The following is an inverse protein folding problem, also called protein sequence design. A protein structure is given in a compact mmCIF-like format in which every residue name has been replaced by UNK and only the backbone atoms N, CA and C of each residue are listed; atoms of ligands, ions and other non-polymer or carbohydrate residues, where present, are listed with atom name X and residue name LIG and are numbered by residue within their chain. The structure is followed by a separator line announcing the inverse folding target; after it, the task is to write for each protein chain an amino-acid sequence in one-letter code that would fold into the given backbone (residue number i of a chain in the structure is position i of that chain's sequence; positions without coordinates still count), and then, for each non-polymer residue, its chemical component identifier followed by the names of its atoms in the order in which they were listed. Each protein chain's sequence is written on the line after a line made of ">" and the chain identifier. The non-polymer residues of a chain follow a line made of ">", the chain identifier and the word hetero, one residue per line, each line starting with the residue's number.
data_IF_390770746591
#
_entry.id   IF_390770746591
#
_cell.length_a   1.000
_cell.length_b   1.000
_cell.length_c   1.000
_cell.angle_alpha   90.00
_cell.angle_beta   90.00
_cell.angle_gamma   90.00
#
_symmetry.space_group_name_H-M   'P 1'
#
loop_
_entity.id
_entity.type
_entity.pdbx_description
1 polymer ?
#
# COMPACT_ATOMS: atom_id res chain seq x y z
N UNK A 1 10.59 18.17 13.58
CA UNK A 1 10.81 17.05 14.35
C UNK A 1 10.79 15.96 13.10
N UNK A 2 11.88 15.27 12.74
CA UNK A 2 11.91 14.03 11.69
C UNK A 2 12.25 13.14 12.15
N UNK A 3 11.95 12.25 13.52
CA UNK A 3 12.84 11.38 13.89
C UNK A 3 12.32 10.30 13.91
N UNK A 4 11.41 9.50 13.40
CA UNK A 4 10.68 8.37 13.50
C UNK A 4 9.62 7.49 12.42
N UNK A 5 10.77 8.00 10.90
CA UNK A 5 9.81 7.21 9.43
C UNK A 5 9.42 6.12 9.31
N UNK A 6 11.09 5.32 9.28
CA UNK A 6 10.90 4.34 9.11
C UNK A 6 11.91 3.26 9.97
N UNK A 7 12.15 2.14 10.60
CA UNK A 7 13.11 1.77 11.30
C UNK A 7 13.33 0.29 10.55
N UNK A 8 14.04 0.39 9.94
CA UNK A 8 15.10 -1.29 9.13
C UNK A 8 16.62 -0.83 9.34
N UNK A 9 17.25 -1.38 9.55
CA UNK A 9 18.72 -1.41 9.48
C UNK A 9 19.54 -0.77 8.58
N UNK A 10 18.59 -1.08 6.79
CA UNK A 10 19.27 -0.68 6.04
C UNK A 10 18.85 0.45 5.36
N UNK A 11 17.79 1.45 6.31
CA UNK A 11 17.20 2.71 6.00
C UNK A 11 18.52 3.18 5.36
N UNK A 12 18.20 3.83 3.93
CA UNK A 12 18.89 4.93 3.91
C UNK A 12 17.69 6.10 3.23
N UNK A 13 18.04 7.18 4.08
CA UNK A 13 17.10 7.96 3.85
C UNK A 13 17.02 9.56 2.55
N UNK A 14 18.11 9.24 1.89
CA UNK A 14 17.87 9.77 0.77
C UNK A 14 17.15 8.90 -0.68
N UNK A 15 17.72 7.66 -0.67
CA UNK A 15 17.93 7.10 -1.85
C UNK A 15 16.19 6.19 -1.52
N UNK A 16 15.78 5.86 -0.11
CA UNK A 16 14.54 5.23 -0.04
C UNK A 16 13.10 6.09 0.19
N UNK A 17 14.00 7.23 0.68
CA UNK A 17 12.10 7.86 0.78
C UNK A 17 11.84 8.54 -0.64
N UNK A 18 12.50 8.90 -1.94
CA UNK A 18 12.06 8.83 -2.98
C UNK A 18 11.35 7.65 -3.56
N UNK A 19 12.25 6.69 -3.41
CA UNK A 19 11.36 5.29 -3.94
C UNK A 19 10.48 4.53 -3.22
N UNK A 20 10.27 4.95 -1.92
CA UNK A 20 9.06 4.47 -1.10
C UNK A 20 8.15 4.97 -0.74
N UNK A 21 8.25 6.51 -1.19
CA UNK A 21 7.31 7.37 -1.65
C UNK A 21 6.33 7.09 -2.63
N UNK A 22 7.67 6.64 -3.81
CA UNK A 22 6.90 6.62 -5.00
C UNK A 22 6.04 5.40 -5.13
N UNK A 23 6.39 4.44 -4.27
CA UNK A 23 5.95 3.09 -4.45
C UNK A 23 4.54 2.91 -3.78
N UNK A 24 4.59 3.68 -2.27
CA UNK A 24 3.36 3.66 -1.65
C UNK A 24 2.36 4.76 -2.71
N UNK A 25 2.77 6.15 -3.12
CA UNK A 25 1.95 6.74 -3.83
C UNK A 25 1.16 5.84 -5.26
N UNK A 26 1.48 4.96 -5.83
CA UNK A 26 1.31 3.93 -6.85
C UNK A 26 0.10 3.04 -6.11
N UNK A 27 0.93 2.29 -5.01
CA UNK A 27 -0.28 1.70 -4.33
C UNK A 27 -1.48 2.62 -3.93
N UNK A 28 -1.50 3.61 -3.75
CA UNK A 28 -2.83 4.44 -2.97
C UNK A 28 -3.52 4.75 -4.52
N UNK A 29 -2.52 5.17 -5.35
CA UNK A 29 -3.46 5.47 -6.85
C UNK A 29 -4.29 4.50 -7.20
N UNK A 30 -3.83 2.79 -7.35
CA UNK A 30 -4.36 1.83 -7.53
C UNK A 30 -5.80 1.66 -6.77
N UNK A 31 -5.40 2.04 -5.68
CA UNK A 31 -6.42 1.08 -4.50
C UNK A 31 -7.87 2.49 -4.11
N UNK A 32 -7.34 3.84 -4.34
CA UNK A 32 -8.44 4.73 -4.35
C UNK A 32 -9.63 4.70 -4.74
N UNK A 33 -9.65 3.84 -5.50
CA UNK A 33 -10.92 3.31 -6.39
C UNK A 33 -11.82 2.59 -5.80
N UNK A 34 -11.57 2.14 -4.33
CA UNK A 34 -12.62 0.88 -2.94
C UNK A 34 -12.17 -0.37 -3.69
N UNK A 35 -12.35 -0.66 -4.42
CA UNK A 35 -11.96 -2.05 -5.18
C UNK A 35 -11.39 -3.11 -4.42
N UNK A 36 -11.99 -4.08 -3.79
CA UNK A 36 -11.45 -5.30 -3.27
C UNK A 36 -10.41 -6.28 -4.08
N UNK A 37 -9.24 -6.15 -3.36
CA UNK A 37 -8.22 -6.93 -4.61
C UNK A 37 -7.31 -7.65 -3.43
N UNK A 38 -6.65 -8.85 -4.42
CA UNK A 38 -6.20 -9.50 -3.63
C UNK A 38 -4.69 -9.02 -3.88
N UNK A 39 -2.82 -9.22 -3.13
CA UNK A 39 -1.95 -8.76 -3.10
C UNK A 39 -1.10 -9.41 -4.67
N UNK A 40 -1.80 -10.32 -5.03
CA UNK A 40 -1.44 -10.72 -6.58
C UNK A 40 -2.07 -10.01 -7.18
N UNK A 41 -3.33 -9.59 -7.61
CA UNK A 41 -3.97 -9.01 -8.22
C UNK A 41 -3.43 -7.08 -8.06
N UNK A 42 -2.86 -6.71 -7.00
CA UNK A 42 -2.70 -5.34 -7.08
C UNK A 42 -1.12 -5.12 -7.83
N UNK A 43 -0.46 -6.58 -7.36
CA UNK A 43 1.24 -6.27 -8.32
C UNK A 43 0.85 -6.38 -9.86
N UNK A 44 -0.36 -7.45 -10.35
CA UNK A 44 -0.57 -7.10 -11.97
C UNK A 44 -0.66 -6.04 -12.09
N UNK A 45 -2.22 -4.97 -11.53
CA UNK A 45 -2.45 -4.24 -12.00
C UNK A 45 -1.13 -2.94 -11.88
N UNK A 46 -0.41 -3.06 -11.33
CA UNK A 46 1.18 -2.37 -11.17
C UNK A 46 2.38 -2.67 -11.80
N UNK A 47 2.29 -4.15 -12.33
CA UNK A 47 3.05 -4.27 -12.94
C UNK A 47 2.39 -4.06 -14.69
N UNK A 48 1.24 -3.76 -14.86
CA UNK A 48 0.63 -3.54 -16.03
C UNK A 48 0.77 -2.22 -16.50
N UNK A 49 0.66 -1.17 -15.19
CA UNK A 49 0.84 0.23 -15.39
C UNK A 49 2.03 0.69 -15.42
N UNK A 50 2.98 0.01 -15.16
CA UNK A 50 4.37 0.00 -14.62
C UNK A 50 5.53 -0.65 -15.57
N UNK A 51 5.85 -1.09 -16.32
CA UNK A 51 6.31 -2.60 -17.21
C UNK A 51 7.67 -2.24 -17.19
N UNK A 52 8.34 -1.46 -16.44
CA UNK A 52 9.73 -1.51 -16.30
C UNK A 52 9.97 -1.60 -14.92
N UNK A 53 8.83 -2.03 -13.91
CA UNK A 53 9.01 -1.48 -11.95
C UNK A 53 8.29 -2.44 -11.84
N UNK A 54 9.05 -3.31 -11.28
CA UNK A 54 8.33 -5.20 -10.21
C UNK A 54 7.77 -4.69 -8.66
N UNK A 55 7.06 -4.79 -8.26
CA UNK A 55 6.23 -4.57 -7.17
C UNK A 55 6.04 -6.00 -6.32
N UNK A 56 7.08 -6.36 -5.49
CA UNK A 56 7.25 -7.75 -4.46
C UNK A 56 5.51 -7.64 -3.66
N UNK A 57 4.59 -8.14 -3.27
CA UNK A 57 3.71 -9.05 -2.78
C UNK A 57 4.04 -8.41 -1.45
N UNK A 58 5.24 -8.66 -0.48
CA UNK A 58 5.59 -7.95 0.63
C UNK A 58 5.92 -6.68 0.41
N UNK A 59 6.31 -5.91 -0.61
CA UNK A 59 6.59 -4.70 -0.68
C UNK A 59 5.00 -4.08 -0.79
N UNK A 60 4.46 -4.33 -1.46
CA UNK A 60 2.46 -3.97 -1.45
C UNK A 60 2.13 -4.07 -0.12
N UNK A 61 2.43 -5.33 0.53
CA UNK A 61 1.38 -5.61 2.10
C UNK A 61 2.39 -4.28 3.00
N UNK A 62 3.31 -4.09 2.62
CA UNK A 62 4.26 -2.93 3.98
C UNK A 62 3.27 -1.88 3.26
N UNK A 63 3.42 -1.22 1.91
CA UNK A 63 2.71 -0.20 1.51
C UNK A 63 1.38 0.03 2.11
N UNK A 64 0.28 -0.81 2.10
CA UNK A 64 -0.99 -1.18 2.96
C UNK A 64 -0.71 -0.84 3.95
N UNK A 65 0.10 -1.14 4.58
CA UNK A 65 0.04 -0.62 6.12
C UNK A 65 0.58 0.66 6.87
N UNK A 66 1.56 0.97 5.47
CA UNK A 66 1.87 2.47 5.61
C UNK A 66 0.53 3.46 5.25
N UNK A 67 -0.25 3.13 4.30
CA UNK A 67 -1.62 3.95 4.16
C UNK A 67 -2.29 4.27 5.29
N UNK A 68 -2.66 3.49 6.44
CA UNK A 68 -2.72 3.39 7.46
C UNK A 68 -2.16 4.55 8.94
N UNK A 69 -1.03 4.87 8.57
CA UNK A 69 0.11 5.64 9.45
C UNK A 69 -0.38 7.19 8.75
N UNK A 70 0.15 8.00 10.04
CA UNK A 70 -0.12 9.54 9.99
C UNK A 70 0.87 10.05 8.28
N UNK A 71 1.49 9.54 7.83
CA UNK A 71 2.67 10.18 6.88
C UNK A 71 1.96 9.54 5.37
N UNK A 72 0.77 8.13 5.51
CA UNK A 72 -0.03 7.80 4.48
C UNK A 72 -0.83 8.01 4.50
N UNK A 73 -1.31 9.50 5.35
CA UNK A 73 -2.99 9.92 4.73
C UNK A 73 -3.63 9.01 6.08
N UNK A 74 -3.52 8.17 6.81
CA UNK A 74 -4.46 8.21 8.29
C UNK A 74 -5.73 7.18 7.35
N UNK A 75 -5.82 6.53 6.57
CA UNK A 75 -6.54 6.37 5.38
C UNK A 75 -6.80 4.29 6.06
N UNK A 76 -8.37 4.13 5.70
CA UNK A 76 -8.77 2.94 6.41
C UNK A 76 -8.30 1.75 4.91
N UNK A 77 -7.27 0.50 6.06
CA UNK A 77 -7.85 -0.95 4.88
C UNK A 77 -8.72 -1.53 5.65
N UNK A 78 -9.40 -2.30 4.81
CA UNK A 78 -10.14 -3.20 5.15
C UNK A 78 -9.60 -4.47 4.57
N UNK A 79 -10.00 -5.73 5.29
CA UNK A 79 -8.88 -7.07 4.86
C UNK A 79 -10.16 -8.05 5.31
N UNK A 80 -10.63 -8.78 4.45
CA UNK A 80 -11.33 -10.12 4.45
C UNK A 80 -10.65 -11.68 3.73
N UNK A 81 -10.98 -12.39 4.39
CA UNK A 81 -10.89 -13.63 3.86
C UNK A 81 -11.69 -13.46 2.01
N UNK A 82 -11.20 -14.17 1.04
CA UNK A 82 -11.60 -14.01 -0.23
C UNK A 82 -12.30 -15.52 -0.75
N UNK A 83 -13.50 -15.97 -0.52
CA UNK A 83 -13.56 -17.51 -0.91
C UNK A 83 -14.06 -17.74 0.34
N UNK A 84 -13.83 -19.42 0.17
CA UNK A 84 -14.08 -20.44 1.24
C UNK A 84 -12.96 -20.04 2.24
N UNK A 85 -12.78 -20.52 3.06
CA UNK A 85 -12.23 -19.98 4.61
C UNK A 85 -10.64 -20.87 3.77
N UNK A 86 -10.96 -22.24 3.69
CA UNK A 86 -9.81 -23.20 3.60
C UNK A 86 -8.57 -22.64 2.64
N UNK A 87 -9.08 -21.44 1.37
CA UNK A 87 -8.43 -21.15 0.70
C UNK A 87 -7.23 -20.11 1.31
N UNK A 88 -7.47 -19.96 2.45
CA UNK A 88 -6.47 -18.67 2.61
C UNK A 88 -6.65 -17.41 2.22
N UNK A 89 -6.93 -17.06 1.06
CA UNK A 89 -6.66 -15.97 0.58
C UNK A 89 -7.17 -14.73 1.47
N UNK A 90 -6.26 -13.71 0.98
CA UNK A 90 -6.94 -12.45 1.49
C UNK A 90 -7.29 -11.56 0.92
N UNK A 91 -8.01 -10.55 0.70
CA UNK A 91 -8.52 -9.38 0.10
C UNK A 91 -8.32 -7.84 0.69
N UNK A 92 -8.06 -7.12 0.21
CA UNK A 92 -7.58 -5.68 0.71
C UNK A 92 -9.00 -5.14 0.02
N UNK A 93 -8.95 -3.45 1.19
CA UNK A 93 -9.61 -2.48 0.37
C UNK A 93 -9.57 -0.94 1.22
N UNK A 94 -8.97 -0.08 -0.12
CA UNK A 94 -8.38 1.33 0.71
C UNK A 94 -9.89 2.05 0.83
N UNK A 95 -9.95 2.22 2.21
CA UNK A 95 -11.04 3.53 2.02
C UNK A 95 -10.10 4.81 2.56
N UNK A 96 -10.46 5.55 0.94
CA UNK A 96 -10.01 7.51 1.71
C UNK A 96 -10.43 8.01 2.47
N UNK A 97 -10.11 8.30 3.82
CA UNK A 97 -9.83 9.00 4.95
C UNK A 97 -10.75 10.50 4.03
N UNK A 98 -12.16 10.70 4.33
CA UNK A 98 -12.32 12.20 4.32
C UNK A 98 -11.95 13.26 4.91
N UNK A 99 -11.31 14.16 4.85
CA UNK A 99 -10.87 15.31 5.06
C UNK A 99 -12.39 15.80 4.98
N UNK A 100 -12.66 15.92 6.37
CA UNK A 100 -13.62 16.87 6.84
C UNK A 100 -13.24 18.17 6.99
N UNK A 101 -12.77 19.22 5.90
CA UNK A 101 -12.77 20.22 5.64
C UNK A 101 -13.63 21.00 6.20
N UNK A 102 -14.30 21.18 7.36
CA UNK A 102 -15.00 22.29 7.10
C UNK A 102 -14.43 23.93 7.04
#
# INVERSE_FOLDING_TARGET
>A
MLRRLFAGSDFDKFVDYRRLKTQIDRVFALMKDTKWRTLQEIQRELGDRYPNKHFPESSISAQLRNLRKEYGGFHTINKRRRGKVSNGTFEYQLEVRKNLLN
#
